data_IF_918247122877
#
_entry.id   IF_918247122877
#
_cell.length_a   1.000
_cell.length_b   1.000
_cell.length_c   1.000
_cell.angle_alpha   90.00
_cell.angle_beta   90.00
_cell.angle_gamma   90.00
#
_symmetry.space_group_name_H-M   'P 1'
#
loop_
_entity.id
_entity.type
_entity.pdbx_description
1 polymer ?
#
# COMPACT_ATOMS: atom_id res chain seq x y z
N UNK A 1 -9.99 24.18 -5.50
CA UNK A 1 -10.06 23.33 -4.33
C UNK A 1 -10.16 21.72 -4.91
N UNK A 2 -9.28 21.40 -5.41
CA UNK A 2 -8.81 20.18 -6.02
C UNK A 2 -9.00 19.07 -5.61
N UNK A 3 -10.22 18.19 -6.05
CA UNK A 3 -10.60 16.81 -5.35
C UNK A 3 -9.47 15.83 -5.16
N UNK A 4 -9.48 15.81 -3.85
CA UNK A 4 -8.40 14.67 -3.41
C UNK A 4 -8.50 13.56 -4.03
N UNK A 5 -7.48 13.07 -4.93
CA UNK A 5 -7.51 12.12 -5.80
C UNK A 5 -6.83 10.99 -4.88
N UNK A 6 -8.32 10.59 -4.71
CA UNK A 6 -7.55 9.06 -3.34
C UNK A 6 -7.59 7.89 -4.27
N UNK A 7 -5.92 6.81 -4.06
CA UNK A 7 -5.68 5.91 -4.76
C UNK A 7 -5.88 4.91 -3.58
N UNK A 8 -7.03 3.73 -4.07
CA UNK A 8 -6.78 2.50 -3.46
C UNK A 8 -5.97 1.60 -3.90
N UNK A 9 -5.12 1.13 -2.98
CA UNK A 9 -3.98 -0.09 -3.24
C UNK A 9 -4.74 -1.14 -2.61
N UNK A 10 -4.94 -2.07 -3.77
CA UNK A 10 -5.14 -3.26 -3.28
C UNK A 10 -4.30 -3.92 -2.46
N UNK A 11 -4.03 -4.93 -1.35
CA UNK A 11 -3.40 -5.84 -0.72
C UNK A 11 -3.63 -7.27 -1.37
N UNK A 12 -3.30 -8.15 -1.19
CA UNK A 12 -3.50 -9.49 -1.27
C UNK A 12 -2.44 -10.34 -0.21
N UNK A 13 -2.85 -11.21 0.27
CA UNK A 13 -2.31 -11.88 1.47
C UNK A 13 -2.32 -13.46 1.31
N UNK A 14 -1.37 -14.08 1.47
CA UNK A 14 -1.07 -16.22 1.58
C UNK A 14 -1.63 -15.78 2.96
N UNK A 15 -2.12 -17.67 2.78
CA UNK A 15 -2.80 -18.03 4.06
C UNK A 15 -1.98 -17.95 5.51
N UNK A 16 -0.44 -17.94 5.07
CA UNK A 16 0.55 -17.43 5.98
C UNK A 16 0.67 -16.04 6.94
N UNK A 17 -0.22 -15.28 6.04
CA UNK A 17 0.06 -14.42 5.99
C UNK A 17 0.95 -13.02 5.50
N UNK A 18 1.93 -13.69 5.14
CA UNK A 18 2.55 -13.36 3.86
C UNK A 18 1.63 -12.42 2.93
N UNK A 19 2.57 -11.15 2.21
CA UNK A 19 1.62 -10.29 1.01
C UNK A 19 2.58 -10.78 -0.27
N UNK A 20 1.09 -11.35 -0.73
CA UNK A 20 1.34 -12.23 -2.29
C UNK A 20 1.50 -11.12 -3.29
N UNK A 21 0.75 -10.26 -3.35
CA UNK A 21 0.75 -8.99 -4.41
C UNK A 21 0.17 -7.63 -4.06
N UNK A 22 0.48 -6.60 -4.50
CA UNK A 22 0.00 -5.26 -3.88
C UNK A 22 0.56 -4.45 -4.94
N UNK A 23 -0.64 -3.76 -5.14
CA UNK A 23 -0.70 -2.49 -6.04
C UNK A 23 -0.02 -1.16 -5.51
N UNK A 24 0.60 -0.88 -7.08
CA UNK A 24 1.70 0.54 -6.64
C UNK A 24 3.05 0.57 -6.01
N UNK A 25 3.00 -0.79 -6.20
CA UNK A 25 4.57 -1.01 -5.79
C UNK A 25 6.02 -0.83 -6.78
N UNK A 26 6.43 -0.16 -6.19
CA UNK A 26 7.95 0.28 -6.68
C UNK A 26 8.56 -0.20 -7.73
N UNK A 27 9.54 -0.60 -8.90
CA UNK A 27 10.05 -1.32 -9.25
C UNK A 27 11.40 -1.52 -8.40
N UNK A 28 11.55 -2.74 -7.71
CA UNK A 28 13.09 -2.83 -6.65
C UNK A 28 12.75 -3.33 -5.09
N UNK A 29 11.14 -3.23 -4.69
CA UNK A 29 10.76 -3.38 -3.53
C UNK A 29 9.70 -5.06 -3.68
N UNK A 30 10.24 -5.65 -2.64
CA UNK A 30 9.29 -7.25 -2.92
C UNK A 30 7.75 -6.43 -2.35
N UNK A 31 6.70 -7.16 -2.53
CA UNK A 31 5.28 -6.79 -1.88
C UNK A 31 5.31 -6.64 -0.39
N UNK A 32 5.70 -7.41 0.23
CA UNK A 32 5.93 -7.91 1.59
C UNK A 32 6.73 -6.51 1.83
N UNK A 33 7.43 -5.70 1.26
CA UNK A 33 8.58 -4.66 2.26
C UNK A 33 7.62 -3.16 1.78
N UNK A 34 6.98 -3.24 0.40
CA UNK A 34 6.43 -2.76 0.62
C UNK A 34 5.10 -2.16 1.13
N UNK A 35 4.11 -3.48 1.44
CA UNK A 35 3.04 -3.52 2.26
C UNK A 35 3.48 -3.03 4.03
N UNK A 36 4.91 -3.29 4.05
CA UNK A 36 5.40 -3.07 5.50
C UNK A 36 5.51 -1.51 5.58
N UNK A 37 6.19 -0.63 4.97
CA UNK A 37 6.30 0.53 4.60
C UNK A 37 5.28 1.47 4.70
N UNK A 38 4.01 1.10 3.66
CA UNK A 38 2.86 1.71 3.75
C UNK A 38 2.09 1.48 5.20
N UNK A 39 2.45 0.24 5.73
CA UNK A 39 1.52 0.04 7.29
C UNK A 39 2.37 0.99 8.28
N UNK A 40 3.88 1.09 8.08
CA UNK A 40 4.90 1.66 8.97
C UNK A 40 3.93 3.54 8.68
N UNK A 41 3.95 3.66 7.44
CA UNK A 41 3.42 5.72 7.44
C UNK A 41 2.13 5.66 7.31
N UNK A 42 1.20 4.92 7.03
CA UNK A 42 -0.25 4.86 7.03
C UNK A 42 -0.91 3.87 7.51
N UNK A 43 -0.40 2.93 7.94
CA UNK A 43 -1.53 1.98 8.82
C UNK A 43 -2.69 2.59 9.07
N UNK A 44 -3.00 3.55 9.70
CA UNK A 44 -4.34 4.41 10.16
C UNK A 44 -5.12 4.06 8.98
N UNK A 45 -4.75 4.57 7.99
CA UNK A 45 -5.40 4.13 6.69
C UNK A 45 -5.50 2.90 5.83
N UNK A 46 -5.55 2.08 6.18
CA UNK A 46 -5.21 0.41 5.79
C UNK A 46 -6.45 -0.20 6.33
N UNK A 47 -7.41 -0.87 5.36
CA UNK A 47 -8.23 -1.72 6.10
C UNK A 47 -8.60 -2.95 5.66
N UNK A 48 -8.13 -3.85 6.25
CA UNK A 48 -8.14 -5.34 6.27
C UNK A 48 -9.91 -5.89 5.49
N UNK A 49 -9.60 -6.54 4.97
CA UNK A 49 -11.21 -7.48 4.18
C UNK A 49 -11.06 -8.76 4.44
N UNK A 50 -12.40 -9.97 4.70
CA UNK A 50 -11.97 -11.12 5.13
C UNK A 50 -11.56 -11.63 3.31
N UNK A 51 -10.94 -12.82 4.37
CA UNK A 51 -9.98 -13.58 2.91
C UNK A 51 -8.81 -13.49 2.02
N UNK A 52 -8.18 -12.76 3.12
CA UNK A 52 -7.03 -12.66 2.63
C UNK A 52 -6.21 -11.39 2.13
N UNK A 53 -7.58 -10.12 1.83
CA UNK A 53 -7.57 -9.11 1.45
C UNK A 53 -7.31 -7.74 2.11
N UNK A 54 -7.02 -6.74 1.67
CA UNK A 54 -7.09 -5.50 2.25
C UNK A 54 -6.62 -4.39 1.28
N UNK A 55 -7.29 -3.21 1.56
CA UNK A 55 -6.23 -2.31 0.77
C UNK A 55 -5.77 -0.61 2.35
N UNK A 56 -5.29 0.04 1.16
CA UNK A 56 -4.87 1.39 1.48
C UNK A 56 -5.53 2.11 0.75
N UNK A 57 -6.30 2.97 1.50
CA UNK A 57 -6.97 4.53 0.96
C UNK A 57 -6.04 5.58 1.33
N UNK A 58 -5.23 6.34 0.25
CA UNK A 58 -4.42 7.44 0.23
C UNK A 58 -4.64 8.29 -0.94
N UNK A 59 -3.86 9.72 -0.16
CA UNK A 59 -3.68 10.57 -1.21
C UNK A 59 -2.90 10.50 -2.31
N UNK A 60 -3.23 10.41 -3.80
CA UNK A 60 -2.17 10.07 -4.52
C UNK A 60 -0.88 11.02 -4.46
N UNK A 61 -0.73 11.78 -4.28
CA UNK A 61 0.16 13.02 -3.57
C UNK A 61 1.65 12.09 -2.24
N UNK A 62 0.88 11.56 -1.62
CA UNK A 62 1.23 10.42 -0.91
C UNK A 62 1.70 9.48 -1.08
N UNK A 63 1.14 8.55 -1.87
CA UNK A 63 1.73 7.38 -2.43
C UNK A 63 2.66 7.56 -3.58
N UNK A 64 2.69 9.00 -4.16
CA UNK A 64 4.22 9.23 -4.53
C UNK A 64 5.03 9.70 -4.03
N UNK A 65 4.96 10.53 -3.08
CA UNK A 65 5.91 10.67 -2.17
C UNK A 65 6.51 9.47 -1.32
N UNK A 66 5.64 8.30 -0.94
CA UNK A 66 5.81 7.31 -0.23
C UNK A 66 6.77 6.48 -0.82
N UNK A 67 6.97 6.48 -2.70
CA UNK A 67 7.27 5.71 -3.71
C UNK A 67 8.60 6.04 -3.79
N UNK A 68 9.36 7.72 -3.65
CA UNK A 68 9.90 8.56 -3.70
C UNK A 68 10.92 8.47 -2.73
N UNK A 69 10.59 7.96 -1.61
CA UNK A 69 10.98 7.90 -0.16
C UNK A 69 11.78 6.42 -0.44
N UNK A 70 10.85 5.23 -1.09
CA UNK A 70 11.02 4.28 -0.80
C UNK A 70 12.20 3.56 -1.94
N UNK A 71 12.67 4.25 -2.89
CA UNK A 71 13.92 4.07 -3.70
C UNK A 71 15.04 4.95 -3.37
N UNK A 72 14.78 5.30 -2.63
CA UNK A 72 16.26 6.64 -1.35
C UNK A 72 17.04 5.66 -0.75
#
# INVERSE_FOLDING_TARGET
MTAADTLIIHVRFAPDGSVTEIGERPSGLDAQQWFNRLSNKAGSSFQALSGGRGFFRLGTEVVTALKAAALQ
#
